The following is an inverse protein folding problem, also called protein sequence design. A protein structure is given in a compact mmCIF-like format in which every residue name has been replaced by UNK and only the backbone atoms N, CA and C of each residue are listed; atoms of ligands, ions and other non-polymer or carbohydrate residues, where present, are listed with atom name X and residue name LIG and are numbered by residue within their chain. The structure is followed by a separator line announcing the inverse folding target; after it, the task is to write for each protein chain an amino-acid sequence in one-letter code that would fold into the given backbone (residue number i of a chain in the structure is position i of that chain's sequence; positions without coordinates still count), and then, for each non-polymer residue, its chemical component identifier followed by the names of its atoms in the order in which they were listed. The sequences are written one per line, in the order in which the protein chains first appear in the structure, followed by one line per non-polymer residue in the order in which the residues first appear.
data_IF_243117154191
#
_entry.id   IF_243117154191
#
_cell.length_a   1.000
_cell.length_b   1.000
_cell.length_c   1.000
_cell.angle_alpha   90.00
_cell.angle_beta   90.00
_cell.angle_gamma   90.00
#
_symmetry.space_group_name_H-M   'P 1'
#
loop_
_entity.id
_entity.type
_entity.pdbx_description
1 polymer ?
#
# COMPACT_ATOMS: atom_id res chain seq x y z
N UNK A 1 3.72 -2.96 -25.71
CA UNK A 1 4.72 -2.90 -24.41
C UNK A 1 4.20 -3.84 -23.91
N UNK A 2 5.50 -4.41 -23.30
CA UNK A 2 5.55 -5.75 -22.44
C UNK A 2 5.36 -5.15 -20.87
N UNK A 3 3.96 -5.53 -20.41
CA UNK A 3 4.12 -5.44 -18.83
C UNK A 3 5.31 -5.66 -18.14
N UNK A 4 5.37 -5.20 -17.05
CA UNK A 4 7.03 -6.09 -16.64
C UNK A 4 6.37 -6.97 -15.14
N UNK A 5 6.64 -7.87 -15.41
CA UNK A 5 6.11 -9.34 -14.19
C UNK A 5 6.18 -8.79 -12.77
N UNK A 6 5.57 -8.12 -12.12
CA UNK A 6 5.38 -7.79 -10.90
C UNK A 6 5.23 -9.00 -9.83
N UNK A 7 6.13 -9.67 -10.00
CA UNK A 7 6.42 -11.47 -9.07
C UNK A 7 7.23 -10.34 -8.28
N UNK A 8 7.05 -10.53 -6.95
CA UNK A 8 7.71 -10.70 -5.86
C UNK A 8 9.17 -11.68 -6.06
N UNK A 9 10.24 -11.44 -5.62
CA UNK A 9 11.05 -11.94 -5.18
C UNK A 9 11.14 -13.14 -4.42
N UNK A 10 10.49 -12.88 -2.99
CA UNK A 10 10.57 -14.13 -2.26
C UNK A 10 8.57 -13.93 -2.26
N UNK A 11 7.90 -14.89 -2.60
CA UNK A 11 6.32 -14.91 -3.31
C UNK A 11 5.75 -15.13 -1.68
N UNK A 12 5.98 -15.47 -0.26
CA UNK A 12 5.57 -15.71 0.65
C UNK A 12 5.71 -14.48 1.51
N UNK A 13 6.25 -13.96 1.02
CA UNK A 13 6.48 -11.94 1.31
C UNK A 13 5.30 -11.45 1.51
N UNK A 14 4.43 -11.46 0.11
CA UNK A 14 3.21 -10.95 0.01
C UNK A 14 2.75 -10.24 0.96
N UNK A 15 1.91 -10.70 1.39
CA UNK A 15 1.16 -10.71 2.80
C UNK A 15 1.68 -9.74 3.73
N UNK A 16 2.96 -9.98 4.44
CA UNK A 16 3.84 -9.34 5.28
C UNK A 16 3.88 -7.84 4.71
N UNK A 17 4.06 -7.54 3.34
CA UNK A 17 4.92 -6.68 2.65
C UNK A 17 3.63 -5.81 2.32
N UNK A 18 2.45 -5.64 2.14
CA UNK A 18 0.87 -5.52 1.92
C UNK A 18 0.71 -4.77 3.43
N UNK A 19 0.78 -5.59 4.42
CA UNK A 19 0.47 -5.02 5.59
C UNK A 19 1.46 -3.73 5.85
N UNK A 20 2.85 -4.18 5.56
CA UNK A 20 3.84 -3.10 6.00
C UNK A 20 4.03 -1.53 5.07
N UNK A 21 3.38 -1.77 4.13
CA UNK A 21 3.04 -0.70 2.59
C UNK A 21 1.67 0.07 3.05
N UNK A 22 1.00 -0.35 4.02
CA UNK A 22 -0.53 0.21 4.25
C UNK A 22 -0.26 0.99 5.85
N UNK A 23 0.85 0.53 7.08
CA UNK A 23 1.35 0.79 7.74
C UNK A 23 1.87 1.74 7.21
N UNK A 24 2.96 2.01 6.59
CA UNK A 24 3.70 3.34 6.31
C UNK A 24 2.67 4.30 6.29
N UNK A 25 2.05 3.64 5.18
CA UNK A 25 1.38 4.66 4.57
C UNK A 25 0.17 5.74 5.91
N UNK A 26 -0.27 4.84 6.84
CA UNK A 26 -1.13 5.10 7.44
C UNK A 26 -0.28 6.49 8.32
N UNK A 27 1.29 5.48 8.92
CA UNK A 27 1.89 6.76 9.37
C UNK A 27 2.58 7.87 8.89
N UNK A 28 2.21 7.92 7.54
CA UNK A 28 2.81 9.25 6.71
C UNK A 28 1.35 10.02 6.36
N UNK A 29 0.18 9.51 7.25
CA UNK A 29 -0.93 10.43 7.03
C UNK A 29 -1.72 10.09 5.07
N UNK A 30 -1.31 9.13 4.51
CA UNK A 30 -1.64 9.01 3.64
C UNK A 30 -3.15 8.22 3.54
N UNK A 31 -3.97 8.36 2.33
CA UNK A 31 -5.72 8.56 2.59
C UNK A 31 -5.66 6.88 1.18
N UNK A 32 -5.00 5.77 2.22
CA UNK A 32 -4.74 4.83 1.48
C UNK A 32 -4.72 3.71 2.44
N UNK A 33 -6.62 3.47 2.51
CA UNK A 33 -7.04 2.56 3.38
C UNK A 33 -8.21 2.06 3.09
N UNK A 34 -8.00 0.30 3.12
CA UNK A 34 -9.39 -0.13 2.89
C UNK A 34 -10.72 0.59 3.69
N UNK A 35 -10.16 0.63 4.99
CA UNK A 35 -11.03 1.01 5.91
C UNK A 35 -11.74 2.58 6.10
N UNK A 36 -11.16 3.78 5.73
CA UNK A 36 -11.34 4.87 5.26
C UNK A 36 -11.94 4.68 3.96
N UNK A 37 -11.64 4.02 2.83
CA UNK A 37 -12.40 3.61 1.69
C UNK A 37 -13.90 3.51 2.25
N UNK A 38 -13.81 2.06 2.77
CA UNK A 38 -15.29 2.27 3.15
C UNK A 38 -16.06 2.73 3.74
N UNK A 39 -15.90 3.18 4.75
CA UNK A 39 -16.77 4.31 5.24
C UNK A 39 -17.43 5.77 4.05
N UNK A 40 -16.65 5.97 3.47
CA UNK A 40 -17.13 6.89 2.49
C UNK A 40 -17.51 6.91 1.56
N UNK A 41 -17.26 5.17 0.68
CA UNK A 41 -17.81 4.33 -0.35
C UNK A 41 -19.44 4.10 0.12
N UNK A 42 -19.48 3.35 1.03
CA UNK A 42 -20.89 2.98 1.31
C UNK A 42 -22.07 4.11 1.40
N UNK A 43 -21.63 4.96 1.58
CA UNK A 43 -22.38 6.82 1.88
C UNK A 43 -22.36 7.18 0.44
N UNK A 44 -21.31 7.83 0.03
CA UNK A 44 -21.28 7.77 -1.12
C UNK A 44 -21.87 6.68 -2.86
N UNK A 45 -22.01 5.73 -2.47
CA UNK A 45 -22.35 4.82 -3.10
C UNK A 45 -24.02 4.87 -3.38
N UNK A 46 -24.71 4.89 -2.25
CA UNK A 46 -25.89 5.29 -1.80
C UNK A 46 -26.30 6.48 -2.32
N UNK A 47 -25.56 7.64 -2.19
CA UNK A 47 -25.72 9.00 -2.75
C UNK A 47 -25.49 8.67 -4.43
N UNK A 48 -25.45 7.62 -4.88
CA UNK A 48 -24.88 7.35 -6.60
C UNK A 48 -23.93 8.54 -6.86
N UNK A 49 -22.70 8.44 -6.28
CA UNK A 49 -21.80 9.52 -6.53
C UNK A 49 -21.09 8.49 -6.97
N UNK A 50 -20.88 7.16 -6.40
CA UNK A 50 -19.87 6.55 -6.91
C UNK A 50 -20.68 5.24 -7.50
N UNK A 51 -20.11 4.43 -8.87
CA UNK A 51 -21.22 3.73 -9.44
C UNK A 51 -20.34 2.30 -8.59
N UNK A 52 -20.97 1.06 -7.91
CA UNK A 52 -20.13 0.44 -7.25
C UNK A 52 -18.88 -0.74 -7.94
N UNK A 53 -19.00 -0.66 -8.97
CA UNK A 53 -17.38 -1.18 -9.82
C UNK A 53 -16.08 -0.46 -9.73
N UNK A 54 -16.41 0.87 -9.05
CA UNK A 54 -15.00 1.76 -9.40
C UNK A 54 -14.39 1.17 -7.88
N UNK A 55 -15.31 0.62 -6.79
CA UNK A 55 -14.75 0.28 -5.49
C UNK A 55 -13.35 -0.61 -5.39
N UNK A 56 -13.57 -1.31 -6.62
CA UNK A 56 -12.33 -2.55 -6.44
C UNK A 56 -10.91 -2.14 -6.39
N UNK A 57 -10.55 -1.27 -6.70
CA UNK A 57 -9.23 -1.09 -7.31
C UNK A 57 -8.43 -0.37 -5.87
N UNK A 58 -7.56 -0.99 -5.30
CA UNK A 58 -6.49 -0.82 -4.24
C UNK A 58 -6.39 1.19 -4.28
N UNK A 59 -7.25 1.54 -3.22
CA UNK A 59 -7.42 3.70 -3.07
C UNK A 59 -5.78 4.14 -3.50
N UNK A 60 -4.98 3.69 -4.46
CA UNK A 60 -3.70 4.25 -4.79
C UNK A 60 -3.72 5.41 -5.83
N UNK A 61 -4.80 5.51 -6.59
CA UNK A 61 -4.99 5.81 -7.91
C UNK A 61 -4.63 7.65 -7.92
N UNK A 62 -5.26 8.17 -6.65
CA UNK A 62 -5.42 9.98 -5.99
C UNK A 62 -4.00 10.04 -5.78
N UNK A 63 -2.81 9.34 -5.34
CA UNK A 63 -1.99 9.73 -4.38
C UNK A 63 -0.62 9.92 -5.40
N UNK A 64 -0.20 11.23 -4.81
CA UNK A 64 1.01 11.65 -5.84
C UNK A 64 2.21 10.35 -6.03
N UNK A 65 2.87 10.20 -6.93
CA UNK A 65 4.10 10.04 -7.08
C UNK A 65 5.21 9.77 -6.48
N UNK A 66 5.32 10.79 -5.40
CA UNK A 66 6.54 11.37 -4.56
C UNK A 66 6.30 10.64 -3.60
N UNK A 67 4.36 10.54 -2.82
CA UNK A 67 4.03 9.87 -1.54
C UNK A 67 4.15 8.25 -2.14
N UNK A 68 3.90 7.71 -3.10
CA UNK A 68 4.14 6.45 -3.65
C UNK A 68 5.27 5.97 -3.31
N UNK A 69 6.27 7.09 -3.70
CA UNK A 69 7.68 6.21 -3.94
C UNK A 69 7.89 6.54 -2.14
N UNK A 70 7.63 7.61 -1.44
CA UNK A 70 8.20 7.43 -0.13
C UNK A 70 7.63 6.76 0.80
N UNK A 71 6.86 6.13 0.32
CA UNK A 71 6.04 4.60 0.93
C UNK A 71 6.94 3.48 0.68
N UNK A 72 7.65 3.54 -0.58
CA UNK A 72 8.40 2.26 -1.07
C UNK A 72 9.82 2.88 -0.78
N UNK A 73 10.04 3.95 -0.46
CA UNK A 73 11.45 4.02 -0.12
C UNK A 73 11.30 3.50 1.64
N UNK A 74 10.60 3.73 2.46
CA UNK A 74 10.51 3.43 3.88
C UNK A 74 10.24 1.79 3.84
N UNK A 75 9.39 1.12 2.94
CA UNK A 75 9.35 -0.46 3.25
C UNK A 75 10.90 -0.79 3.02
N UNK A 76 11.74 -0.18 2.24
CA UNK A 76 12.92 -0.59 2.25
C UNK A 76 14.02 -0.34 2.97
N UNK A 77 13.99 0.71 3.68
CA UNK A 77 14.58 1.07 5.05
C UNK A 77 14.79 0.26 6.07
N UNK A 78 13.24 0.21 5.98
CA UNK A 78 12.98 -0.73 7.05
C UNK A 78 12.89 -2.41 6.94
N UNK A 79 13.31 -2.88 5.80
CA UNK A 79 13.48 -4.10 5.21
C UNK A 79 15.01 -4.27 5.76
N UNK A 80 16.26 -3.45 5.00
CA UNK A 80 17.31 -3.15 5.26
C UNK A 80 17.41 -3.35 6.81
N UNK A 81 17.17 -2.22 7.36
CA UNK A 81 17.47 -2.38 9.16
C UNK A 81 16.89 -3.56 9.80
N UNK A 82 16.22 -4.44 9.46
CA UNK A 82 15.80 -5.37 10.12
C UNK A 82 16.65 -6.83 9.78
N UNK A 83 17.05 -6.68 8.35
CA UNK A 83 18.37 -7.44 7.79
C UNK A 83 19.46 -7.06 8.45
N UNK A 84 19.98 -6.10 8.43
CA UNK A 84 20.94 -5.90 9.51
C UNK A 84 21.13 -5.99 11.36
N UNK A 85 19.95 -5.40 12.04
CA UNK A 85 19.66 -5.83 13.17
C UNK A 85 19.96 -7.65 13.31
N UNK A 86 19.12 -8.38 12.25
CA UNK A 86 19.17 -9.81 12.55
C UNK A 86 20.85 -10.43 12.20
N UNK A 87 21.27 -9.69 11.03
CA UNK A 87 22.55 -10.15 10.75
C UNK A 87 24.17 -9.76 12.00
N UNK A 88 23.75 -8.41 12.66
CA UNK A 88 24.33 -8.34 13.29
C UNK A 88 24.32 -8.39 14.83
N UNK A 89 23.12 -8.94 15.00
CA UNK A 89 22.72 -8.80 16.68
C UNK A 89 23.12 -10.64 17.24
N UNK A 90 24.24 -11.23 16.31
CA UNK A 90 25.03 -12.04 16.93
C UNK A 90 26.39 -11.76 17.34
#
# INVERSE_FOLDING_TARGET
MTVASRKKIVPESHQALDLLKYEIAAEMGLPVGKSLADMNVEFATELGAISSSSVKEDYWGHITSRDAGAVGGAITSRLIRKAEETMFSL
#
